data_IF_940814408040
#
_entry.id   IF_940814408040
#
_cell.length_a   1.000
_cell.length_b   1.000
_cell.length_c   1.000
_cell.angle_alpha   90.00
_cell.angle_beta   90.00
_cell.angle_gamma   90.00
#
_symmetry.space_group_name_H-M   'P 1'
#
loop_
_entity.id
_entity.type
_entity.pdbx_description
1 polymer ?
#
# COMPACT_ATOMS: atom_id res chain seq x y z
N UNK A 1 -20.18 9.13 16.91
CA UNK A 1 -19.47 10.35 16.62
C UNK A 1 -18.48 11.05 18.24
N UNK A 2 -18.92 10.74 19.38
CA UNK A 2 -18.03 11.21 20.35
C UNK A 2 -17.30 10.05 20.88
N UNK A 3 -18.10 8.65 20.74
CA UNK A 3 -17.73 7.65 21.55
C UNK A 3 -16.79 6.73 20.22
N UNK A 4 -16.90 7.21 18.93
CA UNK A 4 -15.62 6.96 17.99
C UNK A 4 -14.61 7.92 18.20
N UNK A 5 -14.20 8.81 18.71
CA UNK A 5 -13.27 9.30 18.50
C UNK A 5 -12.45 9.41 19.82
N UNK A 6 -13.15 8.95 21.01
CA UNK A 6 -12.49 8.06 22.52
C UNK A 6 -12.15 6.50 22.48
N UNK A 7 -13.03 5.89 21.06
CA UNK A 7 -12.02 4.58 20.35
C UNK A 7 -10.62 4.73 19.73
N UNK A 8 -10.40 5.96 19.08
CA UNK A 8 -9.48 6.13 18.33
C UNK A 8 -8.20 6.38 18.68
N UNK A 9 -7.90 7.04 20.25
CA UNK A 9 -7.03 7.20 20.94
C UNK A 9 -6.19 8.41 19.80
N UNK A 10 -5.40 9.51 19.86
CA UNK A 10 -4.00 9.67 19.21
C UNK A 10 -3.27 8.25 18.40
N UNK A 11 -4.34 8.23 16.90
CA UNK A 11 -3.19 7.42 16.05
C UNK A 11 -2.46 7.95 15.43
N UNK A 12 -0.97 7.51 15.27
CA UNK A 12 0.32 8.26 14.87
C UNK A 12 -0.13 8.74 13.21
N UNK A 13 0.66 9.70 13.01
CA UNK A 13 0.61 9.77 11.74
C UNK A 13 1.36 9.36 11.00
N UNK A 14 0.51 8.96 9.54
CA UNK A 14 1.22 8.21 8.14
C UNK A 14 0.91 8.38 7.01
N UNK A 15 2.21 8.19 6.33
CA UNK A 15 1.91 8.73 5.04
C UNK A 15 1.48 7.53 4.33
N UNK A 16 0.59 7.76 3.02
CA UNK A 16 -0.21 6.18 2.28
C UNK A 16 0.94 6.48 1.05
N UNK A 17 1.63 5.26 0.64
CA UNK A 17 2.09 4.84 -0.45
C UNK A 17 1.11 3.90 -1.58
N UNK A 18 1.02 4.21 -2.40
CA UNK A 18 0.32 3.47 -3.21
C UNK A 18 1.04 2.83 -4.36
N UNK A 19 0.95 1.45 -4.36
CA UNK A 19 1.97 0.96 -5.54
C UNK A 19 1.42 0.78 -6.73
N UNK A 20 1.13 1.65 -7.79
CA UNK A 20 0.84 1.17 -9.50
C UNK A 20 1.78 1.15 -10.37
N UNK A 21 2.88 0.45 -10.03
CA UNK A 21 4.16 0.00 -10.57
C UNK A 21 3.76 -1.61 -10.67
N UNK A 22 4.16 -2.00 -11.90
CA UNK A 22 4.06 -3.48 -11.95
C UNK A 22 3.85 -4.29 -13.46
N UNK A 23 3.62 -5.55 -13.96
CA UNK A 23 3.18 -5.49 -15.03
C UNK A 23 2.17 -5.74 -15.78
N UNK A 24 1.42 -4.52 -15.05
CA UNK A 24 0.01 -4.13 -15.68
C UNK A 24 -0.49 -4.05 -17.08
N UNK A 25 0.65 -4.58 -17.97
CA UNK A 25 0.54 -4.55 -19.62
C UNK A 25 -0.46 -5.42 -19.71
N UNK A 26 -0.84 -6.41 -18.82
CA UNK A 26 -1.58 -7.31 -19.17
C UNK A 26 -2.96 -7.14 -19.06
N UNK A 27 -3.78 -5.89 -18.93
CA UNK A 27 -5.32 -5.10 -19.32
C UNK A 27 -4.74 -4.45 -20.26
N UNK A 28 -4.75 -4.27 -21.63
CA UNK A 28 -4.74 -3.87 -22.66
C UNK A 28 -3.85 -2.45 -22.47
N UNK A 29 -3.05 -2.73 -22.30
CA UNK A 29 -1.99 -1.38 -21.98
C UNK A 29 -2.27 -0.48 -21.54
N UNK A 30 -3.12 -0.63 -20.57
CA UNK A 30 -3.75 0.65 -19.95
C UNK A 30 -3.07 0.38 -18.51
N UNK A 31 -3.22 1.70 -17.87
CA UNK A 31 -2.66 1.78 -16.54
C UNK A 31 -3.89 1.40 -15.32
N UNK A 32 -3.73 -0.17 -15.09
CA UNK A 32 -4.89 -0.34 -14.49
C UNK A 32 -5.27 0.43 -13.25
N UNK A 33 -4.70 0.68 -12.20
CA UNK A 33 -5.10 1.57 -10.97
C UNK A 33 -5.70 2.42 -11.63
N UNK A 34 -5.98 3.59 -12.83
CA UNK A 34 -6.53 4.34 -13.50
C UNK A 34 -7.84 4.17 -13.76
N UNK A 35 -7.96 2.88 -14.02
CA UNK A 35 -9.42 2.14 -14.51
C UNK A 35 -10.57 2.62 -13.81
N UNK A 36 -11.81 2.99 -14.15
CA UNK A 36 -12.73 3.09 -13.61
C UNK A 36 -13.21 1.84 -13.04
N UNK A 37 -13.71 1.55 -11.56
CA UNK A 37 -14.39 0.46 -11.10
C UNK A 37 -15.92 0.75 -9.98
N UNK A 38 -16.79 0.05 -9.88
CA UNK A 38 -18.18 0.47 -9.27
C UNK A 38 -17.64 -0.45 -8.15
N UNK A 39 -17.14 0.44 -6.66
CA UNK A 39 -17.53 0.03 -5.14
C UNK A 39 -18.84 0.99 -4.54
N UNK A 40 -19.49 -0.09 -3.78
CA UNK A 40 -20.71 0.30 -3.58
C UNK A 40 -21.33 1.84 -3.58
N UNK A 41 -21.86 1.37 -5.25
CA UNK A 41 -22.24 2.60 -5.86
C UNK A 41 -21.48 3.80 -6.58
N UNK A 42 -20.16 4.01 -6.48
CA UNK A 42 -19.30 4.98 -6.50
C UNK A 42 -18.67 4.33 -7.77
N UNK A 43 -18.77 5.09 -9.38
CA UNK A 43 -17.83 4.58 -10.39
C UNK A 43 -16.65 5.61 -10.03
N UNK A 44 -15.80 5.33 -9.85
CA UNK A 44 -14.15 6.29 -10.34
C UNK A 44 -12.98 5.00 -10.00
N UNK A 45 -11.88 5.74 -10.42
CA UNK A 45 -10.35 5.36 -10.53
C UNK A 45 -10.20 4.29 -9.16
N UNK A 46 -9.77 2.88 -9.51
CA UNK A 46 -9.37 2.23 -8.49
C UNK A 46 -8.38 2.84 -7.51
N UNK A 47 -7.40 3.94 -7.77
CA UNK A 47 -6.56 4.37 -7.44
C UNK A 47 -7.32 5.82 -6.40
N UNK A 48 -8.54 6.14 -6.67
CA UNK A 48 -9.56 7.11 -5.92
C UNK A 48 -10.38 5.95 -4.93
N UNK A 49 -10.85 4.87 -4.86
CA UNK A 49 -11.49 4.38 -4.29
C UNK A 49 -10.44 3.90 -2.70
N UNK A 50 -9.27 3.36 -3.08
CA UNK A 50 -8.24 3.20 -2.10
C UNK A 50 -7.27 4.53 -1.11
N UNK A 51 -7.28 5.41 -2.05
CA UNK A 51 -7.18 6.91 -1.62
C UNK A 51 -8.31 7.41 -0.35
N UNK A 52 -9.93 7.29 -0.83
CA UNK A 52 -10.54 7.64 0.17
C UNK A 52 -10.77 6.07 1.25
N UNK A 53 -10.33 5.16 0.71
CA UNK A 53 -9.97 4.42 2.30
C UNK A 53 -9.75 4.43 3.40
N UNK A 54 -8.06 5.31 2.74
CA UNK A 54 -6.81 5.37 3.86
C UNK A 54 -7.16 6.95 4.46
N UNK A 55 -8.17 7.03 4.61
CA UNK A 55 -8.38 8.91 4.94
C UNK A 55 -7.41 8.79 6.42
N UNK A 56 -6.88 10.55 6.37
CA UNK A 56 -6.23 10.76 7.58
C UNK A 56 -5.08 10.44 6.99
N UNK A 57 -4.45 10.74 5.80
CA UNK A 57 -2.65 10.22 5.27
C UNK A 57 -2.42 11.83 5.53
N UNK A 58 -1.42 12.15 5.78
CA UNK A 58 -0.96 13.18 5.99
C UNK A 58 -0.21 13.90 4.54
N UNK A 59 0.48 13.00 3.65
CA UNK A 59 0.90 12.66 2.31
C UNK A 59 0.87 11.15 1.62
N UNK A 60 0.54 11.43 0.04
CA UNK A 60 0.29 10.48 -0.49
C UNK A 60 1.65 10.39 -1.12
N UNK A 61 1.55 9.46 -1.31
CA UNK A 61 3.13 8.84 -2.40
C UNK A 61 2.34 7.57 -3.03
N UNK A 62 2.55 7.50 -4.75
CA UNK A 62 2.45 7.11 -5.35
C UNK A 62 3.76 6.12 -6.25
N UNK A 63 3.93 5.18 -6.31
CA UNK A 63 5.20 4.27 -6.93
C UNK A 63 4.55 4.16 -7.94
N UNK A 64 5.07 4.17 -9.57
CA UNK A 64 4.75 4.23 -10.34
C UNK A 64 5.76 4.64 -11.76
N UNK A 65 5.88 3.25 -12.56
CA UNK A 65 6.72 3.52 -13.71
C UNK A 65 6.66 4.17 -15.15
N UNK A 66 4.98 4.18 -15.54
CA UNK A 66 4.29 4.76 -16.39
C UNK A 66 3.64 5.58 -16.18
N UNK A 67 2.60 6.28 -17.03
CA UNK A 67 1.48 7.72 -16.84
C UNK A 67 1.92 8.39 -15.68
N UNK A 68 3.05 8.42 -15.23
CA UNK A 68 3.26 9.43 -14.14
C UNK A 68 3.02 10.63 -13.75
N UNK A 69 2.42 11.40 -15.13
CA UNK A 69 1.52 12.68 -15.16
C UNK A 69 0.06 12.70 -14.60
N UNK A 70 -0.40 11.64 -14.81
CA UNK A 70 -1.85 11.06 -14.67
C UNK A 70 -1.61 11.06 -12.72
N UNK A 71 -0.94 10.91 -12.45
CA UNK A 71 -1.19 10.10 -11.02
C UNK A 71 -0.49 11.47 -10.21
N UNK A 72 -0.40 12.65 -11.07
CA UNK A 72 0.32 14.17 -9.66
C UNK A 72 -0.51 14.38 -9.12
N UNK A 73 -1.74 14.38 -9.91
CA UNK A 73 -3.15 15.48 -9.19
C UNK A 73 -3.78 14.78 -7.94
N UNK A 74 -3.41 13.36 -7.48
CA UNK A 74 -3.19 12.81 -6.41
C UNK A 74 -2.22 12.27 -5.33
N UNK A 75 -1.19 12.71 -6.03
CA UNK A 75 -0.31 12.46 -4.80
C UNK A 75 1.23 12.51 -5.46
N UNK A 76 2.57 12.92 -4.48
CA UNK A 76 3.54 12.68 -5.40
C UNK A 76 4.47 11.16 -5.84
N UNK A 77 5.24 11.50 -6.65
CA UNK A 77 5.42 10.19 -7.57
C UNK A 77 6.38 9.74 -7.57
N UNK A 78 6.62 8.50 -7.57
CA UNK A 78 8.22 8.22 -7.39
C UNK A 78 8.49 7.11 -8.55
N UNK A 79 9.28 6.71 -8.97
CA UNK A 79 9.19 5.73 -9.79
C UNK A 79 10.75 5.13 -9.76
N UNK A 80 11.09 3.62 -10.11
CA UNK A 80 11.97 2.69 -9.46
C UNK A 80 13.50 4.07 -10.67
N UNK A 81 14.10 4.05 -9.77
CA UNK A 81 15.43 4.01 -10.03
C UNK A 81 16.21 3.45 -11.50
N UNK A 82 16.84 4.26 -12.55
CA UNK A 82 17.14 3.83 -13.96
C UNK A 82 18.15 2.41 -13.99
N UNK A 83 19.20 2.19 -12.82
CA UNK A 83 19.66 0.84 -12.36
C UNK A 83 18.89 -0.69 -11.81
N UNK A 84 17.58 0.01 -11.15
CA UNK A 84 16.78 -1.25 -11.27
C UNK A 84 15.53 -1.00 -12.38
N UNK A 85 14.98 -0.59 -13.02
CA UNK A 85 14.46 -0.65 -14.20
C UNK A 85 14.15 -1.76 -14.53
N UNK A 86 12.95 -2.19 -14.96
CA UNK A 86 12.98 -3.42 -15.50
C UNK A 86 12.73 -4.97 -14.81
N UNK A 87 13.98 -4.81 -13.49
CA UNK A 87 14.34 -5.96 -12.82
C UNK A 87 12.98 -5.69 -11.05
N UNK A 88 12.89 -4.17 -11.19
CA UNK A 88 12.33 -3.64 -10.12
C UNK A 88 11.21 -4.37 -9.00
N UNK A 89 9.69 -3.92 -9.31
CA UNK A 89 8.99 -5.10 -8.16
C UNK A 89 8.55 -4.66 -6.76
N UNK A 90 7.60 -4.44 -6.08
CA UNK A 90 6.85 -3.82 -5.23
C UNK A 90 7.98 -3.33 -4.35
N UNK A 91 9.21 -3.76 -4.07
CA UNK A 91 9.95 -3.95 -2.82
C UNK A 91 10.79 -2.42 -3.28
N UNK A 92 11.51 -2.45 -4.43
CA UNK A 92 11.97 -1.11 -4.98
C UNK A 92 10.69 -0.15 -4.90
N UNK A 93 9.91 0.15 -5.26
CA UNK A 93 8.96 1.23 -5.00
C UNK A 93 8.41 1.42 -3.83
N UNK A 94 8.35 0.84 -2.47
CA UNK A 94 8.71 0.63 -1.14
C UNK A 94 9.54 1.58 -0.74
N UNK A 95 11.00 1.27 -1.01
CA UNK A 95 11.79 1.43 -0.58
C UNK A 95 12.25 3.08 -1.03
N UNK A 96 11.79 3.17 -2.56
CA UNK A 96 11.66 4.74 -2.81
C UNK A 96 10.50 5.75 -2.41
N UNK A 97 9.21 4.88 -1.54
CA UNK A 97 8.56 5.70 -1.01
C UNK A 97 8.99 5.83 0.53
N UNK A 98 9.58 5.06 1.05
CA UNK A 98 10.09 5.45 2.51
C UNK A 98 11.53 6.07 2.41
N UNK A 99 12.38 6.67 1.42
CA UNK A 99 12.81 7.81 1.09
C UNK A 99 12.82 8.79 1.26
N UNK A 100 10.97 9.34 0.70
CA UNK A 100 10.78 10.32 0.94
C UNK A 100 9.44 11.24 1.84
N UNK A 101 9.18 9.94 2.46
CA UNK A 101 8.21 9.73 3.14
C UNK A 101 8.40 10.68 4.76
N UNK A 102 7.15 11.27 4.41
CA UNK A 102 7.00 12.55 5.33
C UNK A 102 6.63 12.74 6.67
N UNK A 103 6.35 11.20 7.08
CA UNK A 103 5.70 10.87 8.59
C UNK A 103 6.47 9.44 8.64
N UNK A 104 6.81 9.65 10.27
CA UNK A 104 7.43 8.13 10.86
C UNK A 104 6.80 7.02 10.51
N UNK A 105 5.37 7.07 10.04
CA UNK A 105 4.84 5.46 9.41
C UNK A 105 4.62 5.23 7.80
N UNK A 106 4.79 4.65 6.91
CA UNK A 106 4.42 4.32 5.91
C UNK A 106 3.23 3.06 5.84
N UNK A 107 2.10 3.41 5.57
CA UNK A 107 1.07 2.71 5.20
C UNK A 107 1.43 2.26 3.52
N UNK A 108 1.64 0.92 3.15
CA UNK A 108 1.98 0.98 2.22
C UNK A 108 0.35 -0.48 1.37
N UNK A 109 -0.08 0.65 0.23
CA UNK A 109 -1.52 -0.68 -0.48
C UNK A 109 -0.68 -0.96 -1.97
N UNK A 110 -0.99 -2.05 -2.27
CA UNK A 110 -1.55 -1.68 -4.14
C UNK A 110 -2.68 -1.42 -4.91
N UNK A 111 -2.23 -0.59 -5.57
CA UNK A 111 -3.27 0.12 -7.07
C UNK A 111 -4.73 -0.74 -7.28
N UNK A 112 -4.48 -2.33 -6.75
CA UNK A 112 -5.42 -2.96 -7.98
C UNK A 112 -6.43 -3.44 -6.62
N UNK A 113 -6.31 -2.82 -5.67
CA UNK A 113 -7.91 -3.27 -4.04
C UNK A 113 -8.52 -2.28 -3.92
N UNK A 114 -9.47 -2.05 -4.74
CA UNK A 114 -10.30 -1.04 -4.65
C UNK A 114 -11.77 -1.24 -3.46
N UNK A 115 -11.75 -2.35 -3.10
CA UNK A 115 -12.90 -2.72 -2.53
C UNK A 115 -12.12 -2.54 -0.52
N UNK A 116 -11.14 -1.89 -0.34
CA UNK A 116 -10.96 -1.50 1.44
C UNK A 116 -11.71 -1.00 1.64
N UNK A 117 -12.32 -1.42 2.79
CA UNK A 117 -13.43 -1.06 4.19
C UNK A 117 -12.64 0.61 4.45
N UNK A 118 -13.57 1.26 4.46
CA UNK A 118 -12.58 2.72 5.04
C UNK A 118 -12.44 3.04 6.39
N UNK A 119 -11.25 3.53 6.51
CA UNK A 119 -10.16 3.25 7.41
C UNK A 119 -10.05 1.70 7.89
N UNK A 120 -9.54 0.87 7.37
CA UNK A 120 -9.52 -0.23 7.42
C UNK A 120 -7.87 -0.45 8.29
N UNK A 121 -7.21 0.48 7.75
CA UNK A 121 -5.93 1.11 8.06
C UNK A 121 -5.46 1.35 9.88
N UNK A 122 -6.85 1.74 10.52
CA UNK A 122 -6.77 2.16 11.50
C UNK A 122 -6.24 1.09 12.69
N UNK A 123 -6.44 -0.42 11.97
CA UNK A 123 -6.03 -1.65 13.56
C UNK A 123 -4.47 -1.91 12.99
N UNK A 124 -4.07 -1.46 12.15
CA UNK A 124 -2.11 -1.40 12.33
C UNK A 124 -1.85 0.24 12.80
N UNK A 125 -2.36 0.91 12.30
CA UNK A 125 -1.80 2.10 13.23
C UNK A 125 -2.07 1.97 14.81
N UNK A 126 -3.26 1.58 15.54
CA UNK A 126 -3.49 1.09 16.38
C UNK A 126 -2.34 0.26 17.15
N UNK A 127 -1.89 -1.00 16.43
CA UNK A 127 -1.24 -1.96 16.94
C UNK A 127 0.01 -1.20 17.21
N UNK A 128 0.27 -0.71 16.10
CA UNK A 128 1.66 0.12 16.23
C UNK A 128 1.58 1.37 17.36
N UNK A 129 0.82 1.80 17.51
CA UNK A 129 0.70 3.11 18.97
C UNK A 129 0.98 1.76 20.20
N UNK A 130 0.28 0.70 20.28
CA UNK A 130 0.35 -0.32 21.62
C UNK A 130 1.62 -0.40 21.32
N UNK A 131 2.26 -1.31 20.53
CA UNK A 131 3.52 -2.57 20.98
C UNK A 131 4.83 -1.76 20.47
N UNK A 132 4.98 -0.54 19.39
CA UNK A 132 6.00 -0.04 18.92
C UNK A 132 6.75 -0.67 18.09
N UNK A 133 5.77 -1.82 16.76
CA UNK A 133 6.36 -2.42 16.02
C UNK A 133 6.53 -1.94 15.23
N UNK A 134 7.32 -2.37 14.46
CA UNK A 134 8.29 -1.68 13.16
C UNK A 134 7.82 -2.46 11.66
N UNK A 135 6.87 -3.42 11.85
CA UNK A 135 6.37 -4.10 10.46
C UNK A 135 4.95 -4.41 10.56
N UNK A 136 4.51 -3.90 10.45
CA UNK A 136 2.81 -4.11 10.63
C UNK A 136 2.56 -5.04 9.34
N UNK A 137 2.08 -6.36 9.34
CA UNK A 137 1.18 -6.83 8.04
C UNK A 137 -0.39 -7.01 7.91
N UNK A 138 -1.20 -6.42 7.15
CA UNK A 138 -2.42 -7.60 7.45
C UNK A 138 -2.16 -8.59 6.72
N UNK A 139 -3.52 -9.69 8.02
CA UNK A 139 -3.69 -11.01 7.20
C UNK A 139 -5.33 -11.06 7.56
N UNK A 140 -5.61 -11.74 6.40
CA UNK A 140 -7.12 -12.20 6.45
C UNK A 140 -7.04 -13.44 6.99
N UNK A 141 -8.01 -14.34 7.15
CA UNK A 141 -7.99 -15.39 7.47
C UNK A 141 -7.23 -16.78 7.12
N UNK A 142 -7.15 -16.51 5.37
CA UNK A 142 -6.31 -17.30 4.98
C UNK A 142 -5.01 -17.63 4.60
N UNK A 143 -4.48 -15.83 4.34
CA UNK A 143 -2.77 -15.59 4.19
C UNK A 143 -2.65 -13.93 4.48
N UNK A 144 -1.44 -13.80 4.75
CA UNK A 144 -0.69 -12.43 4.48
C UNK A 144 -1.06 -11.75 3.59
N UNK A 145 -1.67 -10.75 3.49
CA UNK A 145 -1.85 -9.64 2.89
C UNK A 145 0.08 -8.43 2.48
N UNK A 146 0.34 -9.36 1.95
CA UNK A 146 2.13 -8.66 1.96
C UNK A 146 2.08 -7.46 1.42
N UNK A 147 1.43 -7.06 0.56
CA UNK A 147 1.37 -5.11 0.57
C UNK A 147 0.78 -4.77 1.25
N UNK A 148 -0.08 -5.13 2.31
CA UNK A 148 -1.06 -4.25 2.88
C UNK A 148 -0.44 -3.59 4.09
N UNK A 149 0.48 -3.11 4.74
CA UNK A 149 1.30 -3.14 5.77
C UNK A 149 1.40 -1.52 5.75
N UNK A 150 1.96 -1.66 7.50
CA UNK A 150 2.36 -0.35 7.87
C UNK A 150 3.89 -0.77 8.21
N UNK A 151 4.89 0.57 7.77
CA UNK A 151 5.94 0.02 8.24
C UNK A 151 6.36 1.59 9.09
N UNK A 152 7.51 1.23 9.35
CA UNK A 152 8.43 2.07 10.10
C UNK A 152 9.26 2.50 9.26
N UNK A 153 10.06 3.88 9.36
CA UNK A 153 10.66 4.39 8.35
C UNK A 153 12.23 3.65 8.59
N UNK A 154 12.47 3.32 9.72
CA UNK A 154 13.71 2.60 10.33
C UNK A 154 13.68 1.34 9.40
N UNK A 155 13.23 0.63 9.41
CA UNK A 155 13.14 -0.28 8.23
C UNK A 155 14.02 -0.22 6.85
N UNK A 156 13.93 0.88 6.50
CA UNK A 156 14.73 1.19 4.95
C UNK A 156 15.62 0.91 4.61
N UNK A 157 16.98 0.71 5.92
CA UNK A 157 18.42 0.20 5.63
C UNK A 157 18.10 -1.12 5.32
N UNK A 158 17.67 -1.95 6.36
CA UNK A 158 17.32 -3.28 5.95
C UNK A 158 16.76 -3.52 4.83
N UNK A 159 15.74 -3.49 4.00
CA UNK A 159 15.22 -3.32 2.61
C UNK A 159 15.82 -3.02 1.82
N UNK A 160 17.00 -2.28 1.83
CA UNK A 160 17.94 -1.73 0.82
C UNK A 160 18.67 -2.39 0.78
N UNK A 161 19.26 -3.13 2.17
CA UNK A 161 20.41 -4.18 2.05
C UNK A 161 19.83 -5.26 1.71
N UNK A 162 18.35 -5.91 1.73
CA UNK A 162 17.65 -6.73 1.36
C UNK A 162 17.93 -6.99 -0.45
N UNK A 163 17.26 -5.98 -1.34
CA UNK A 163 17.26 -5.69 -2.63
C UNK A 163 18.65 -5.69 -3.09
N UNK A 164 19.78 -5.14 -2.28
CA UNK A 164 21.12 -5.25 -2.87
C UNK A 164 21.74 -6.62 -3.51
N UNK A 165 21.28 -7.38 -2.16
CA UNK A 165 21.38 -8.55 -2.36
C UNK A 165 20.34 -9.79 -3.42
N UNK A 166 19.99 -8.82 -4.37
CA UNK A 166 19.29 -9.21 -5.40
C UNK A 166 17.75 -10.04 -4.97
N UNK A 167 17.42 -9.73 -3.73
CA UNK A 167 16.34 -10.69 -3.18
C UNK A 167 15.00 -9.37 -4.43
N UNK A 168 14.05 -10.19 -4.68
CA UNK A 168 12.46 -9.39 -5.09
C UNK A 168 10.94 -9.81 -4.20
N UNK A 169 11.26 -10.57 -3.28
CA UNK A 169 9.95 -10.82 -2.63
C UNK A 169 9.45 -10.76 -1.27
N UNK A 170 8.88 -10.06 -1.68
CA UNK A 170 7.82 -8.71 -0.20
C UNK A 170 7.64 -9.93 0.66
N UNK A 171 7.00 -10.96 0.59
CA UNK A 171 7.05 -12.36 1.55
C UNK A 171 8.38 -12.82 2.19
N UNK A 172 9.04 -13.02 1.45
CA UNK A 172 10.60 -13.41 2.05
C UNK A 172 11.03 -12.29 2.82
N UNK A 173 11.09 -10.78 2.39
CA UNK A 173 11.68 -10.13 3.49
C UNK A 173 10.53 -9.27 4.63
N UNK A 174 9.32 -9.16 4.50
CA UNK A 174 8.80 -9.72 5.55
C UNK A 174 9.09 -11.09 6.76
N UNK A 175 9.11 -11.93 6.02
CA UNK A 175 9.74 -12.97 7.59
C UNK A 175 10.98 -12.49 7.82
N UNK A 176 12.03 -11.77 6.93
CA UNK A 176 13.41 -11.76 7.69
C UNK A 176 13.26 -10.61 8.17
N UNK A 177 12.80 -9.61 8.19
CA UNK A 177 12.44 -8.55 9.62
C UNK A 177 11.65 -9.09 10.33
N UNK A 178 10.62 -9.93 10.82
CA UNK A 178 10.19 -10.64 11.77
C UNK A 178 8.63 -9.84 11.88
N UNK A 179 8.18 -9.13 10.39
CA UNK A 179 6.66 -9.08 10.63
C UNK A 179 5.68 -9.45 11.01
N UNK A 180 4.79 -8.36 11.60
CA UNK A 180 4.04 -8.95 12.99
C UNK A 180 2.64 -8.77 12.48
N UNK A 181 1.63 -10.02 12.24
CA UNK A 181 0.46 -10.24 11.33
C UNK A 181 -0.42 -9.47 12.01
N UNK A 182 -1.52 -8.83 11.56
CA UNK A 182 -2.50 -7.92 12.11
C UNK A 182 -3.90 -8.56 11.77
N UNK A 183 -4.80 -9.22 12.61
CA UNK A 183 -5.97 -10.25 11.42
C UNK A 183 -7.29 -9.07 11.14
N UNK A 184 -7.55 -9.79 9.98
CA UNK A 184 -8.62 -8.84 9.67
C UNK A 184 -9.78 -10.05 9.26
N UNK A 185 -11.01 -10.20 9.53
CA UNK A 185 -11.98 -11.59 9.51
C UNK A 185 -12.32 -10.70 7.88
N UNK A 186 -12.45 -9.81 8.05
CA UNK A 186 -13.18 -9.79 5.98
C UNK A 186 -11.98 -9.78 5.54
N UNK A 187 -12.63 -10.63 4.33
CA UNK A 187 -11.58 -11.35 3.50
C UNK A 187 -11.34 -10.82 2.03
N UNK A 188 -12.63 -10.22 1.88
CA UNK A 188 -13.18 -9.37 0.06
C UNK A 188 -12.80 -8.44 0.16
N UNK A 189 -12.40 -7.69 1.18
CA UNK A 189 -11.50 -6.39 0.81
C UNK A 189 -10.54 -6.07 0.67
N UNK A 190 -9.90 -7.23 0.45
CA UNK A 190 -8.05 -7.19 -0.35
C UNK A 190 -8.14 -8.22 -1.65
N UNK A 191 -9.23 -8.20 -1.93
CA UNK A 191 -9.63 -8.87 -3.23
C UNK A 191 -8.97 -7.71 -4.67
N UNK A 192 -7.70 -8.54 -5.49
CA UNK A 192 -7.36 -7.73 -6.15
C UNK A 192 -8.06 -7.94 -7.32
N UNK A 193 -8.33 -6.59 -8.00
CA UNK A 193 -8.93 -6.51 -9.43
C UNK A 193 -8.13 -7.25 -10.41
N UNK A 194 -7.90 -8.20 -11.19
CA UNK A 194 -6.72 -8.63 -12.51
C UNK A 194 -7.46 -8.70 -13.74
N UNK A 195 -8.55 -8.60 -13.95
CA UNK A 195 -8.72 -8.65 -15.14
C UNK A 195 -10.58 -7.63 -15.33
N UNK A 196 -10.67 -7.87 -17.12
CA UNK A 196 -12.09 -6.99 -17.01
C UNK A 196 -13.04 -7.94 -16.15
N UNK A 197 -12.95 -9.00 -16.55
CA UNK A 197 -14.20 -9.78 -15.42
C UNK A 197 -14.28 -9.51 -14.07
N UNK A 198 -13.72 -8.68 -13.20
CA UNK A 198 -13.43 -8.49 -11.83
C UNK A 198 -14.32 -7.25 -12.30
N UNK A 199 -14.60 -6.09 -13.25
CA UNK A 199 -14.83 -4.89 -13.26
C UNK A 199 -15.84 -4.65 -13.26
N UNK A 200 -16.75 -5.77 -13.10
CA UNK A 200 -18.20 -6.01 -13.14
C UNK A 200 -18.95 -6.17 -11.94
#
# INVERSE_FOLDING_TARGET
MQEEKELLGDLPDFSLLVLCGGKAERLSRRNKPLLPVRVNGHNRPMIDHIINACEGAIDIIISANSATEAYKSRGRVVSDPLSVSGTGGPLVGILEGLKICATHHLLVVPGDTPCLEKNWHHRLLKKAAEDGERVLVAHDNYRRQNLHCLLNLDVAPSLEAFILKGNRSARHWLETVGAIDVLYPQTDMFFNINDEADLK
#
